data_IF_691108163657
#
_entry.id   IF_691108163657
#
_cell.length_a   1.000
_cell.length_b   1.000
_cell.length_c   1.000
_cell.angle_alpha   90.00
_cell.angle_beta   90.00
_cell.angle_gamma   90.00
#
_symmetry.space_group_name_H-M   'P 1'
#
loop_
_entity.id
_entity.type
_entity.pdbx_description
1 polymer ?
#
# COMPACT_ATOMS: atom_id res chain seq x y z
N UNK A 1 10.96 13.10 1.45
CA UNK A 1 11.89 12.27 0.66
C UNK A 1 12.07 11.22 1.37
N UNK A 2 11.49 10.14 0.67
CA UNK A 2 12.49 8.38 1.11
C UNK A 2 13.82 8.32 0.34
N UNK A 3 14.90 8.00 1.34
CA UNK A 3 15.88 7.53 1.16
C UNK A 3 16.43 6.31 0.56
N UNK A 4 16.69 6.00 -0.25
CA UNK A 4 16.60 4.60 -0.36
C UNK A 4 18.62 4.57 0.20
N UNK A 5 18.84 3.35 0.88
CA UNK A 5 19.96 3.03 0.94
C UNK A 5 20.56 2.19 -0.02
N UNK A 6 21.77 2.52 -0.48
CA UNK A 6 22.54 2.02 -1.70
C UNK A 6 22.49 0.64 -2.04
N UNK A 7 22.27 -0.19 -1.30
CA UNK A 7 21.68 -1.74 -1.46
C UNK A 7 20.92 -2.19 -2.04
N UNK A 8 19.39 -1.05 -2.40
CA UNK A 8 18.10 -1.93 -2.84
C UNK A 8 17.69 -2.99 -2.05
N UNK A 9 18.18 -3.14 -0.87
CA UNK A 9 17.32 -4.41 -0.24
C UNK A 9 16.50 -4.12 0.68
N UNK A 10 15.31 -4.39 0.00
CA UNK A 10 13.90 -4.50 0.56
C UNK A 10 13.41 -5.41 1.80
N UNK A 11 14.64 -6.56 1.74
CA UNK A 11 14.51 -7.54 2.91
C UNK A 11 15.85 -7.38 3.80
N UNK A 12 15.88 -7.41 5.01
CA UNK A 12 16.57 -7.69 6.13
C UNK A 12 17.16 -9.36 6.07
N UNK A 13 18.19 -9.60 6.11
CA UNK A 13 18.67 -11.04 5.53
C UNK A 13 17.64 -11.92 6.59
N UNK A 14 17.42 -12.56 6.31
CA UNK A 14 16.88 -14.52 7.30
C UNK A 14 17.89 -14.53 8.05
N UNK A 15 17.58 -14.58 9.51
CA UNK A 15 18.46 -15.43 10.46
C UNK A 15 17.50 -15.45 11.73
N UNK A 16 18.14 -15.97 12.67
CA UNK A 16 17.81 -16.30 13.89
C UNK A 16 17.95 -15.15 14.85
N UNK A 17 17.37 -14.23 14.34
CA UNK A 17 17.44 -12.45 15.17
C UNK A 17 16.37 -13.13 16.56
N UNK A 18 17.73 -12.75 17.53
CA UNK A 18 17.11 -12.86 18.45
C UNK A 18 16.52 -11.39 19.01
N UNK A 19 16.06 -10.64 18.47
CA UNK A 19 15.66 -9.16 18.45
C UNK A 19 13.99 -9.10 18.97
N UNK A 20 13.46 -10.51 18.69
CA UNK A 20 12.19 -10.77 18.26
C UNK A 20 11.89 -11.57 19.81
N UNK A 21 13.01 -12.49 20.40
CA UNK A 21 12.78 -12.93 21.47
C UNK A 21 12.72 -11.85 22.47
N UNK A 22 14.21 -10.93 22.70
CA UNK A 22 13.98 -9.78 23.37
C UNK A 22 13.04 -8.43 23.87
N UNK A 23 12.88 -8.61 22.88
CA UNK A 23 11.22 -7.87 22.59
C UNK A 23 10.06 -8.25 23.38
N UNK A 24 9.67 -9.81 23.02
CA UNK A 24 8.88 -10.42 24.11
C UNK A 24 9.00 -10.94 25.48
N UNK A 25 10.29 -10.68 25.78
CA UNK A 25 11.03 -11.26 26.81
C UNK A 25 10.01 -11.06 28.30
N UNK A 26 9.46 -9.77 28.29
CA UNK A 26 8.70 -9.66 29.76
C UNK A 26 6.76 -9.95 29.03
N UNK A 27 6.47 -10.34 27.77
CA UNK A 27 5.18 -11.07 27.64
C UNK A 27 4.57 -12.60 28.38
N UNK A 28 3.92 -12.84 28.56
CA UNK A 28 3.67 -14.12 29.24
C UNK A 28 4.35 -15.21 28.54
N UNK A 29 4.06 -16.13 29.62
CA UNK A 29 4.70 -17.25 28.97
C UNK A 29 4.54 -18.27 27.54
N UNK A 30 3.22 -17.99 27.06
CA UNK A 30 2.88 -18.35 26.33
C UNK A 30 3.30 -17.97 24.71
N UNK A 31 3.49 -16.27 24.81
CA UNK A 31 3.86 -15.84 23.99
C UNK A 31 5.46 -16.05 23.84
N UNK A 32 6.27 -15.98 24.60
CA UNK A 32 7.48 -16.47 24.80
C UNK A 32 7.95 -17.59 24.02
N UNK A 33 7.17 -18.96 24.53
CA UNK A 33 7.36 -20.09 23.62
C UNK A 33 6.50 -19.90 21.92
N UNK A 34 6.08 -19.35 21.73
CA UNK A 34 5.40 -19.26 20.55
C UNK A 34 6.09 -18.61 19.61
N UNK A 35 6.60 -17.19 20.33
CA UNK A 35 8.16 -17.01 19.65
C UNK A 35 9.25 -17.33 19.47
N UNK A 36 9.78 -19.02 19.69
CA UNK A 36 10.59 -19.70 19.36
C UNK A 36 10.18 -20.27 18.12
N UNK A 37 10.16 -19.39 16.95
CA UNK A 37 9.93 -20.45 15.75
C UNK A 37 11.57 -21.18 15.31
N UNK A 38 10.81 -22.49 15.05
CA UNK A 38 11.93 -23.52 14.07
C UNK A 38 12.22 -22.72 12.86
N UNK A 39 11.32 -21.97 11.97
CA UNK A 39 11.24 -21.42 10.85
C UNK A 39 12.32 -19.87 11.57
N UNK A 40 13.06 -19.49 10.16
CA UNK A 40 13.60 -18.01 9.98
C UNK A 40 12.60 -17.29 10.14
N UNK A 41 13.04 -16.31 11.09
CA UNK A 41 11.79 -15.15 11.52
C UNK A 41 12.22 -13.41 10.82
N UNK A 42 11.21 -12.50 9.89
CA UNK A 42 11.59 -11.42 9.05
C UNK A 42 11.58 -10.47 9.71
N UNK A 43 11.85 -9.65 10.24
CA UNK A 43 11.63 -8.24 10.05
C UNK A 43 11.35 -7.35 8.95
N UNK A 44 10.10 -6.93 8.67
CA UNK A 44 9.15 -6.00 8.35
C UNK A 44 9.47 -4.76 8.36
N UNK A 45 10.05 -3.39 7.88
CA UNK A 45 9.88 -2.37 8.26
C UNK A 45 8.26 -1.55 7.61
N UNK A 46 7.51 -1.26 8.75
CA UNK A 46 6.21 -0.59 8.04
C UNK A 46 6.45 0.32 7.51
N UNK A 47 6.37 0.95 6.20
CA UNK A 47 5.92 2.37 5.80
C UNK A 47 5.28 2.89 5.55
N UNK A 48 4.31 4.00 6.03
CA UNK A 48 3.39 5.16 5.04
C UNK A 48 4.04 6.38 4.29
N UNK A 49 3.20 6.52 3.91
CA UNK A 49 3.39 7.83 2.59
C UNK A 49 2.56 8.69 3.19
N UNK A 50 3.10 10.13 2.54
CA UNK A 50 1.38 11.10 2.90
C UNK A 50 1.03 10.80 1.79
N UNK A 51 -0.72 11.12 1.86
CA UNK A 51 -1.97 11.06 1.01
C UNK A 51 -1.58 12.02 -0.35
N UNK A 52 -1.96 11.54 -1.43
CA UNK A 52 -1.74 12.58 -2.82
C UNK A 52 -3.12 13.03 -2.82
N UNK A 53 -3.26 13.81 -3.30
CA UNK A 53 -3.93 14.74 -3.61
C UNK A 53 -4.80 14.48 -5.29
N UNK A 54 -3.62 13.88 -6.18
CA UNK A 54 -3.49 13.96 -7.94
C UNK A 54 -3.18 12.43 -7.81
N UNK A 55 -3.98 11.39 -8.49
CA UNK A 55 -3.38 9.85 -8.98
C UNK A 55 -3.05 9.70 -10.24
N UNK A 56 -3.23 10.76 -11.27
CA UNK A 56 -3.38 10.45 -12.92
C UNK A 56 -2.54 11.81 -13.16
N UNK A 57 -1.89 11.25 -14.15
CA UNK A 57 -1.10 12.57 -15.00
C UNK A 57 -1.16 12.33 -16.61
N UNK A 58 -1.49 12.84 -17.46
CA UNK A 58 -1.85 12.35 -19.04
C UNK A 58 -2.79 11.27 -18.92
N UNK A 59 -1.72 10.53 -19.56
CA UNK A 59 -2.33 8.88 -20.12
C UNK A 59 -2.10 7.70 -19.17
N UNK A 60 -1.74 8.66 -17.67
CA UNK A 60 -1.46 7.40 -16.67
C UNK A 60 -2.05 7.90 -15.65
N UNK A 61 -2.88 6.93 -14.85
CA UNK A 61 -3.46 6.59 -13.66
C UNK A 61 -2.46 5.79 -12.48
N UNK A 62 -2.98 6.09 -11.57
CA UNK A 62 -2.65 4.95 -10.53
C UNK A 62 -3.46 4.29 -9.86
N UNK A 63 -3.41 3.28 -9.34
CA UNK A 63 -4.85 2.81 -8.28
C UNK A 63 -3.71 1.62 -7.47
N UNK A 64 -4.36 1.60 -6.14
CA UNK A 64 -3.86 0.59 -5.34
C UNK A 64 -2.96 1.37 -4.67
N UNK A 65 -1.71 0.38 -3.85
CA UNK A 65 -1.05 0.94 -3.06
C UNK A 65 -0.03 1.72 -4.10
N UNK A 66 -0.20 1.70 -5.19
CA UNK A 66 0.35 3.04 -5.81
C UNK A 66 0.13 4.19 -5.16
N UNK A 67 -0.38 4.40 -4.93
CA UNK A 67 -1.48 5.95 -4.72
C UNK A 67 -2.05 6.00 -3.07
N UNK A 68 -2.36 4.78 -2.50
CA UNK A 68 -2.88 5.03 -1.46
C UNK A 68 -2.32 3.39 -0.73
N UNK A 69 -0.77 3.30 -0.09
CA UNK A 69 -0.33 2.39 0.35
C UNK A 69 -1.21 2.18 1.84
N UNK A 70 -1.80 1.43 2.32
CA UNK A 70 -2.38 1.21 3.51
C UNK A 70 -1.53 0.47 4.87
N UNK A 71 -1.45 0.98 5.95
CA UNK A 71 -0.84 -0.10 6.81
C UNK A 71 -1.23 -1.58 6.87
N UNK A 72 -0.51 -2.20 7.07
CA UNK A 72 -1.12 -3.84 6.99
C UNK A 72 -1.98 -4.34 8.05
N UNK A 73 -2.31 -3.14 9.05
CA UNK A 73 -3.16 -3.80 10.06
C UNK A 73 -4.21 -2.96 9.69
N UNK A 74 -4.58 -2.71 8.71
CA UNK A 74 -6.03 -2.18 8.23
C UNK A 74 -6.62 -2.87 7.52
N UNK A 75 -5.96 -4.29 7.18
CA UNK A 75 -6.45 -5.37 6.13
C UNK A 75 -7.38 -4.78 5.33
N UNK A 76 -7.55 -4.28 4.78
CA UNK A 76 -8.73 -3.68 3.83
C UNK A 76 -7.87 -3.27 1.90
N UNK A 77 -6.74 -3.11 2.24
CA UNK A 77 -5.66 -2.64 1.15
C UNK A 77 -6.06 -2.98 -0.20
N UNK A 78 -6.81 -4.81 -0.70
CA UNK A 78 -6.98 -5.39 -1.48
C UNK A 78 -8.05 -4.72 -1.77
N UNK A 79 -8.71 -4.91 -1.04
CA UNK A 79 -10.67 -4.37 -1.15
C UNK A 79 -10.68 -3.31 -1.78
N UNK A 80 -9.69 -1.87 -1.33
CA UNK A 80 -10.12 -0.85 -1.99
C UNK A 80 -9.39 -0.75 -3.50
N UNK A 81 -8.13 -1.82 -3.86
CA UNK A 81 -7.66 -1.86 -5.05
C UNK A 81 -8.81 -2.33 -6.15
N UNK A 82 -9.65 -3.23 -5.60
CA UNK A 82 -10.71 -3.44 -6.08
C UNK A 82 -11.77 -2.73 -6.56
N UNK A 83 -11.89 -2.11 -5.52
CA UNK A 83 -12.70 -0.62 -5.82
C UNK A 83 -12.22 -0.01 -6.71
N UNK A 84 -11.08 0.39 -6.62
CA UNK A 84 -10.47 1.39 -7.44
C UNK A 84 -10.96 0.69 -9.49
N UNK A 85 -10.70 -0.24 -9.56
CA UNK A 85 -11.01 -1.20 -10.70
C UNK A 85 -12.45 -0.59 -11.49
N UNK A 86 -13.07 -0.80 -9.93
CA UNK A 86 -14.43 -0.75 -10.39
C UNK A 86 -14.91 0.79 -11.19
N UNK A 87 -14.50 1.77 -10.20
CA UNK A 87 -14.49 2.79 -10.49
C UNK A 87 -13.86 3.52 -11.78
N UNK A 88 -12.65 2.64 -11.81
CA UNK A 88 -12.28 3.16 -13.10
C UNK A 88 -12.61 3.04 -14.39
N UNK A 89 -12.69 1.47 -14.16
CA UNK A 89 -13.94 1.25 -15.43
C UNK A 89 -15.15 1.99 -15.94
N UNK A 90 -16.00 2.49 -14.62
CA UNK A 90 -17.20 2.83 -14.88
C UNK A 90 -16.73 4.38 -15.18
N UNK A 91 -15.65 5.04 -15.02
CA UNK A 91 -15.52 6.17 -15.58
C UNK A 91 -14.68 6.19 -16.79
N UNK A 92 -14.54 5.29 -17.61
CA UNK A 92 -14.21 5.15 -18.58
C UNK A 92 -15.24 4.57 -19.75
N UNK A 93 -15.87 3.89 -19.37
CA UNK A 93 -16.64 3.58 -20.08
C UNK A 93 -17.83 4.24 -21.12
N UNK A 94 -17.68 4.02 -22.06
CA UNK A 94 -18.24 4.86 -23.74
C UNK A 94 -17.20 5.74 -23.38
N UNK A 95 -15.73 6.26 -23.30
CA UNK A 95 -14.89 6.96 -23.44
C UNK A 95 -13.92 6.77 -24.61
N UNK A 96 -13.61 7.16 -25.75
CA UNK A 96 -12.71 7.90 -26.81
C UNK A 96 -11.43 7.33 -26.40
N UNK A 97 -10.72 6.45 -25.99
CA UNK A 97 -9.22 6.08 -25.68
C UNK A 97 -8.53 6.65 -26.53
N UNK A 98 -8.79 6.82 -27.92
CA UNK A 98 -7.97 7.43 -28.33
C UNK A 98 -7.75 8.92 -28.39
N UNK A 99 -8.71 9.89 -27.90
CA UNK A 99 -8.91 11.08 -26.78
C UNK A 99 -8.31 11.64 -25.92
N UNK A 100 -7.16 12.08 -25.88
CA UNK A 100 -6.41 11.95 -24.33
C UNK A 100 -7.31 12.96 -23.21
N UNK A 101 -7.79 13.89 -24.18
CA UNK A 101 -8.53 14.85 -23.31
C UNK A 101 -9.83 14.26 -22.50
N UNK A 102 -10.68 13.22 -23.28
CA UNK A 102 -11.66 12.49 -23.02
C UNK A 102 -11.44 11.34 -21.65
N UNK A 103 -10.14 10.90 -21.73
CA UNK A 103 -9.03 9.83 -20.96
C UNK A 103 -8.89 10.78 -19.91
N UNK A 104 -8.44 11.88 -19.79
CA UNK A 104 -7.80 12.60 -19.10
C UNK A 104 -9.10 12.76 -17.85
N UNK A 105 -10.13 13.39 -18.62
CA UNK A 105 -11.58 13.71 -17.64
C UNK A 105 -12.24 12.15 -16.86
N UNK A 106 -12.50 10.98 -17.59
CA UNK A 106 -12.29 10.21 -17.37
C UNK A 106 -11.74 10.02 -15.84
N UNK A 107 -10.20 10.10 -16.14
CA UNK A 107 -9.45 9.97 -14.86
C UNK A 107 -9.92 10.98 -13.36
N UNK A 108 -10.17 12.61 -13.51
CA UNK A 108 -10.17 12.82 -12.92
C UNK A 108 -12.00 12.92 -12.38
N UNK A 109 -12.85 12.19 -13.11
CA UNK A 109 -14.49 11.43 -12.51
C UNK A 109 -13.76 10.17 -11.51
N UNK A 110 -12.84 9.44 -11.62
CA UNK A 110 -12.27 8.94 -10.90
C UNK A 110 -11.94 8.89 -9.61
N UNK A 111 -10.90 9.83 -9.83
CA UNK A 111 -10.22 11.14 -8.78
C UNK A 111 -11.02 11.23 -7.76
N UNK A 112 -12.07 12.37 -8.38
CA UNK A 112 -13.22 12.80 -7.52
C UNK A 112 -14.09 11.91 -6.63
N UNK A 113 -13.88 10.50 -7.33
CA UNK A 113 -15.37 9.16 -5.87
C UNK A 113 -13.95 8.93 -5.50
N UNK A 114 -12.76 8.88 -5.60
CA UNK A 114 -11.98 8.04 -4.41
C UNK A 114 -10.81 8.92 -3.57
N UNK A 115 -10.38 9.48 -4.50
CA UNK A 115 -9.50 10.73 -3.74
C UNK A 115 -9.76 10.95 -1.87
N UNK A 116 -10.87 11.41 -2.08
CA UNK A 116 -11.10 12.04 -0.68
C UNK A 116 -11.76 10.58 0.07
N UNK A 117 -12.21 10.06 -0.52
CA UNK A 117 -12.66 8.77 0.14
C UNK A 117 -11.70 7.45 1.27
N UNK A 118 -10.08 7.28 0.04
CA UNK A 118 -9.73 7.20 0.77
C UNK A 118 -8.47 7.13 1.64
N UNK A 119 -8.27 8.90 1.31
CA UNK A 119 -7.69 9.85 2.25
C UNK A 119 -8.11 10.22 3.32
N UNK A 120 -9.17 9.93 3.71
CA UNK A 120 -9.80 9.71 4.95
C UNK A 120 -9.34 9.22 6.14
N UNK A 121 -8.53 7.98 5.92
CA UNK A 121 -8.08 7.30 6.43
C UNK A 121 -6.72 7.63 7.17
N UNK A 122 -5.99 8.42 7.10
CA UNK A 122 -4.38 8.54 7.06
C UNK A 122 -4.31 9.91 8.43
#
# INVERSE_FOLDING_TARGET
MASLDLSGRWLSLAGKDNHCLRTLRHTSQRFWKAGRSQYPVYRWNIYNRPSMKKWSTGRIVGVGDAVHPVSPSAAYSMGMAIQDGHYLANALDGVDLCDVRAVSAGFELYEAQRVDYVNITD
#
